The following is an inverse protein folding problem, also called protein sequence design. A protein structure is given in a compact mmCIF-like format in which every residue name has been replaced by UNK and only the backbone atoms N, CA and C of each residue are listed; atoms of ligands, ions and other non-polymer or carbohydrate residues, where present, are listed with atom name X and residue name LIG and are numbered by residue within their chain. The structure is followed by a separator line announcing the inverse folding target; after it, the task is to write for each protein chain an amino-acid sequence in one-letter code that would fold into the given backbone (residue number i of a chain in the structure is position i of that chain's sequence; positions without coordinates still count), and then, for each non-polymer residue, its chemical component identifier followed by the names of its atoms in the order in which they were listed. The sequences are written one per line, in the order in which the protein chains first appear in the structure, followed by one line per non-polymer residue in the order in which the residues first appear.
data_IF_679313635871
#
_entry.id   IF_679313635871
#
_cell.length_a   1.000
_cell.length_b   1.000
_cell.length_c   1.000
_cell.angle_alpha   90.00
_cell.angle_beta   90.00
_cell.angle_gamma   90.00
#
_symmetry.space_group_name_H-M   'P 1'
#
loop_
_entity.id
_entity.type
_entity.pdbx_description
1 polymer ?
#
# COMPACT_ATOMS: atom_id res chain seq x y z
N UNK A 1 6.51 -43.11 -23.17
CA UNK A 1 7.39 -41.87 -23.28
C UNK A 1 6.87 -40.79 -23.02
N UNK A 2 5.71 -40.20 -23.91
CA UNK A 2 5.15 -39.01 -24.15
C UNK A 2 4.60 -38.22 -23.13
N UNK A 3 4.15 -39.28 -21.61
CA UNK A 3 3.31 -38.27 -20.60
C UNK A 3 4.27 -38.13 -18.77
N UNK A 4 5.27 -38.97 -19.32
CA UNK A 4 6.92 -38.05 -18.75
C UNK A 4 7.63 -36.97 -18.86
N UNK A 5 7.88 -37.19 -20.34
CA UNK A 5 7.98 -35.48 -20.67
C UNK A 5 7.21 -34.32 -20.82
N UNK A 6 6.16 -34.78 -20.69
CA UNK A 6 4.80 -33.52 -20.54
C UNK A 6 5.32 -33.08 -19.18
N UNK A 7 4.95 -34.37 -17.76
CA UNK A 7 4.97 -34.40 -17.18
C UNK A 7 6.07 -33.25 -16.27
N UNK A 8 7.52 -33.68 -16.98
CA UNK A 8 9.05 -33.09 -16.43
C UNK A 8 8.83 -31.44 -17.07
N UNK A 9 8.35 -31.11 -18.57
CA UNK A 9 8.23 -29.88 -18.35
C UNK A 9 6.65 -29.18 -17.87
N UNK A 10 5.73 -29.43 -17.83
CA UNK A 10 5.26 -28.82 -16.74
C UNK A 10 5.79 -28.57 -14.80
N UNK A 11 6.21 -29.48 -14.40
CA UNK A 11 6.93 -29.12 -13.52
C UNK A 11 8.40 -27.95 -13.96
N UNK A 12 9.13 -27.89 -14.54
CA UNK A 12 9.85 -27.15 -14.67
C UNK A 12 9.30 -25.67 -15.53
N UNK A 13 7.66 -25.48 -15.66
CA UNK A 13 7.14 -24.37 -16.27
C UNK A 13 6.95 -24.08 -14.54
N UNK A 14 6.51 -24.60 -13.95
CA UNK A 14 6.11 -24.45 -12.45
C UNK A 14 7.12 -23.81 -11.18
N UNK A 15 8.03 -24.75 -11.88
CA UNK A 15 9.49 -24.49 -11.20
C UNK A 15 9.65 -22.85 -11.69
N UNK A 16 9.85 -22.69 -12.82
CA UNK A 16 10.44 -21.39 -13.61
C UNK A 16 9.17 -20.35 -13.03
N UNK A 17 8.04 -20.20 -12.99
CA UNK A 17 7.25 -19.37 -11.97
C UNK A 17 7.64 -19.20 -10.51
N UNK A 18 8.29 -19.91 -9.90
CA UNK A 18 9.10 -19.71 -8.59
C UNK A 18 9.80 -18.71 -8.92
N UNK A 19 10.84 -18.97 -9.88
CA UNK A 19 12.19 -17.85 -9.97
C UNK A 19 11.84 -16.83 -10.42
N UNK A 20 10.50 -16.65 -11.09
CA UNK A 20 10.23 -14.75 -11.67
C UNK A 20 9.33 -14.70 -10.12
N UNK A 21 9.25 -15.12 -9.23
CA UNK A 21 9.25 -14.67 -8.24
C UNK A 21 10.12 -14.06 -6.67
N UNK A 22 11.20 -14.37 -7.51
CA UNK A 22 12.61 -13.56 -6.91
C UNK A 22 11.84 -11.65 -6.89
N UNK A 23 11.32 -11.66 -6.16
CA UNK A 23 10.57 -10.51 -5.61
C UNK A 23 13.00 -9.85 -5.31
N UNK A 24 13.20 -9.33 -5.78
CA UNK A 24 14.04 -8.52 -4.68
C UNK A 24 13.39 -7.91 -3.89
N UNK A 25 13.94 -8.46 -2.49
CA UNK A 25 13.73 -7.87 -1.38
C UNK A 25 13.46 -6.88 -1.36
N UNK A 26 12.68 -5.61 -1.49
CA UNK A 26 12.44 -4.46 -1.30
C UNK A 26 12.64 -3.96 0.36
N UNK A 27 13.68 -3.31 0.81
CA UNK A 27 14.18 -3.06 2.08
C UNK A 27 12.89 -2.80 2.51
N UNK A 28 12.09 -2.82 3.68
CA UNK A 28 11.07 -2.23 4.01
C UNK A 28 10.69 -3.24 5.49
N UNK A 29 9.77 -2.29 6.52
CA UNK A 29 9.56 -2.94 7.29
C UNK A 29 7.86 -3.71 7.27
N UNK A 30 8.24 -4.87 7.71
CA UNK A 30 7.06 -6.11 7.22
C UNK A 30 5.50 -5.39 7.90
N UNK A 31 4.80 -5.66 7.15
CA UNK A 31 3.02 -5.45 7.60
C UNK A 31 2.57 -3.85 7.38
N UNK A 32 3.53 -3.04 7.26
CA UNK A 32 3.47 -1.56 6.94
C UNK A 32 3.51 -1.48 5.66
N UNK A 33 2.38 -1.60 4.83
CA UNK A 33 2.42 -1.06 3.66
C UNK A 33 0.78 -0.25 3.46
N UNK A 34 0.74 0.41 2.71
CA UNK A 34 0.07 1.38 2.13
C UNK A 34 -0.45 1.67 0.94
N UNK A 35 -1.87 1.94 0.49
CA UNK A 35 -1.70 2.37 -1.36
C UNK A 35 -2.04 3.92 -1.49
N UNK A 36 -2.27 4.62 -1.70
CA UNK A 36 -2.04 6.18 -1.84
C UNK A 36 -3.27 6.36 -3.66
N UNK A 37 -4.58 6.27 -3.46
CA UNK A 37 -5.05 6.52 -5.00
C UNK A 37 -5.38 8.07 -5.23
N UNK A 38 -5.93 8.22 -6.23
CA UNK A 38 -6.02 9.89 -7.19
C UNK A 38 -7.34 10.24 -6.32
N UNK A 39 -7.43 11.55 -6.11
CA UNK A 39 -8.54 11.93 -5.43
C UNK A 39 -9.59 12.40 -6.41
N UNK A 40 -10.87 12.54 -6.42
CA UNK A 40 -11.98 13.19 -6.71
C UNK A 40 -11.62 14.78 -6.80
N UNK A 41 -11.77 15.54 -5.79
CA UNK A 41 -10.76 16.41 -5.63
C UNK A 41 -9.91 17.23 -4.82
N UNK A 42 -9.10 17.74 -5.03
CA UNK A 42 -7.61 17.61 -4.65
C UNK A 42 -7.82 18.89 -3.50
N UNK A 43 -7.34 17.91 -1.95
CA UNK A 43 -8.00 18.65 -0.47
C UNK A 43 -6.98 19.97 -1.00
N UNK A 44 -8.15 20.96 -0.24
CA UNK A 44 -6.42 22.42 0.54
C UNK A 44 -5.71 22.19 1.50
N UNK A 45 -4.84 22.70 1.13
CA UNK A 45 -3.41 22.77 2.11
C UNK A 45 -3.65 23.73 3.29
N UNK A 46 -4.54 23.27 4.26
CA UNK A 46 -4.60 24.86 4.82
C UNK A 46 -4.22 24.75 6.63
N UNK A 47 -4.03 23.05 7.09
CA UNK A 47 -3.77 22.73 8.26
C UNK A 47 -4.72 22.16 9.07
N UNK A 48 -6.20 21.67 8.42
CA UNK A 48 -7.34 21.55 9.18
C UNK A 48 -8.32 20.54 7.47
N UNK A 49 -9.32 20.20 8.42
CA UNK A 49 -10.86 19.97 7.05
C UNK A 49 -11.32 21.33 6.95
N UNK A 50 -11.19 21.32 5.84
CA UNK A 50 -12.06 22.47 4.81
C UNK A 50 -13.41 21.72 5.25
N UNK A 51 -13.58 20.70 4.76
CA UNK A 51 -14.96 20.22 4.80
C UNK A 51 -14.73 18.51 5.47
N UNK A 52 -16.08 18.21 6.29
CA UNK A 52 -16.16 16.97 6.08
C UNK A 52 -15.82 15.89 5.28
N UNK A 53 -16.20 16.09 4.34
CA UNK A 53 -15.49 15.28 2.97
C UNK A 53 -14.52 15.33 2.09
N UNK A 54 -13.98 16.10 2.20
CA UNK A 54 -12.51 16.92 1.32
C UNK A 54 -11.44 14.96 1.34
N UNK A 55 -11.54 15.03 2.42
CA UNK A 55 -10.14 13.89 2.55
C UNK A 55 -11.04 12.60 2.71
N UNK A 56 -12.54 12.22 2.56
CA UNK A 56 -13.65 10.68 2.36
C UNK A 56 -13.35 10.61 1.34
N UNK A 57 -13.15 10.75 0.17
CA UNK A 57 -12.78 10.43 -1.21
C UNK A 57 -11.33 10.04 -1.78
N UNK A 58 -10.78 8.79 -1.14
CA UNK A 58 -10.00 7.97 -1.88
C UNK A 58 -8.12 7.57 -0.98
N UNK A 59 -8.55 8.32 0.15
CA UNK A 59 -7.53 8.26 1.29
C UNK A 59 -7.24 7.11 2.34
N UNK A 60 -6.72 6.18 2.14
CA UNK A 60 -6.38 4.64 3.03
C UNK A 60 -6.01 5.44 4.36
N UNK A 61 -6.67 5.63 5.21
CA UNK A 61 -6.56 6.21 6.91
C UNK A 61 -5.96 4.95 7.56
N UNK A 62 -4.70 5.69 7.89
CA UNK A 62 -3.95 4.58 8.61
C UNK A 62 -3.76 5.06 9.81
N UNK A 63 -4.27 4.11 10.79
CA UNK A 63 -3.88 4.61 12.39
C UNK A 63 -2.51 4.40 12.81
N UNK A 64 -2.11 5.38 13.86
CA UNK A 64 -0.64 5.09 14.54
C UNK A 64 -0.98 5.27 15.96
N UNK A 65 -1.41 3.44 16.65
CA UNK A 65 -1.93 3.33 17.89
C UNK A 65 -3.20 4.47 17.99
N UNK A 66 -3.82 4.69 18.85
CA UNK A 66 -5.06 5.77 19.32
C UNK A 66 -4.97 6.86 19.42
N UNK A 67 -3.41 7.32 19.24
CA UNK A 67 -3.05 8.66 19.68
C UNK A 67 -2.92 9.84 18.15
N UNK A 68 -2.60 8.90 16.90
CA UNK A 68 -2.63 9.38 15.91
C UNK A 68 -3.16 8.45 14.76
N UNK A 69 -3.29 9.30 13.65
CA UNK A 69 -4.03 9.50 12.26
C UNK A 69 -2.96 9.79 11.27
N UNK A 70 -2.95 9.38 9.66
CA UNK A 70 -3.00 9.59 8.73
C UNK A 70 -3.20 9.17 7.80
N UNK A 71 -3.34 10.06 6.27
CA UNK A 71 -3.90 9.52 4.94
C UNK A 71 -3.49 10.48 4.41
N UNK A 72 -3.09 9.91 2.95
CA UNK A 72 -2.42 10.89 1.54
C UNK A 72 -3.53 10.29 0.62
N UNK A 73 -3.21 11.06 -0.41
CA UNK A 73 -3.72 11.22 -1.91
C UNK A 73 -2.75 11.88 -2.93
N UNK A 74 -2.53 10.90 -4.35
CA UNK A 74 -1.80 11.54 -5.07
C UNK A 74 -2.37 12.16 -6.54
N UNK A 75 -1.33 13.13 -6.89
CA UNK A 75 -2.38 13.99 -8.10
C UNK A 75 -0.97 13.78 -9.01
N UNK A 76 -0.98 13.69 -10.65
CA UNK A 76 -0.82 13.88 -11.57
C UNK A 76 -1.39 15.13 -11.88
N UNK A 77 -0.23 16.33 -11.69
CA UNK A 77 -0.70 17.58 -11.55
C UNK A 77 -0.19 18.53 -13.16
N UNK A 78 0.76 18.10 -13.78
CA UNK A 78 1.25 17.86 -15.03
C UNK A 78 1.89 16.65 -15.73
N UNK A 79 2.04 17.00 -17.17
CA UNK A 79 2.86 15.79 -17.82
C UNK A 79 4.17 16.36 -18.50
N UNK A 80 4.09 17.92 -18.65
CA UNK A 80 5.35 17.89 -19.30
C UNK A 80 5.26 19.82 -18.38
N UNK A 81 6.50 19.87 -17.64
CA UNK A 81 7.36 18.89 -17.22
C UNK A 81 6.43 17.83 -16.11
N UNK A 82 6.78 16.90 -15.71
CA UNK A 82 6.54 15.83 -15.20
C UNK A 82 6.17 16.66 -13.34
N UNK A 83 4.84 16.34 -13.23
CA UNK A 83 5.01 16.62 -11.98
C UNK A 83 3.39 15.96 -11.02
N UNK A 84 4.45 14.89 -10.33
CA UNK A 84 3.25 13.98 -9.47
C UNK A 84 3.49 14.55 -7.91
N UNK A 85 2.46 14.57 -7.13
CA UNK A 85 2.75 15.43 -5.89
C UNK A 85 2.00 14.37 -4.79
N UNK A 86 2.15 14.05 -3.56
CA UNK A 86 1.52 13.69 -2.59
C UNK A 86 1.18 14.23 -1.67
N UNK A 87 0.03 14.56 -1.52
CA UNK A 87 -1.23 15.44 -0.42
C UNK A 87 -1.33 14.67 1.27
N UNK A 88 -0.53 14.98 2.24
CA UNK A 88 -0.90 13.98 3.16
C UNK A 88 -1.99 14.89 4.16
N UNK A 89 -3.02 14.41 5.08
CA UNK A 89 -3.40 14.73 6.47
C UNK A 89 -3.10 13.64 7.54
N UNK A 90 -2.47 14.67 8.64
CA UNK A 90 -1.74 13.70 9.59
C UNK A 90 -2.37 14.41 10.39
N UNK A 91 -2.99 13.73 11.84
CA UNK A 91 -3.92 14.05 12.99
C UNK A 91 -2.94 13.54 13.96
N UNK A 92 -2.22 14.36 15.01
CA UNK A 92 -2.19 14.03 16.65
C UNK A 92 -2.64 14.25 17.41
N UNK A 93 -3.72 13.70 17.55
CA UNK A 93 -5.30 13.44 18.87
C UNK A 93 -4.60 13.91 20.09
N UNK A 94 -3.61 13.51 20.49
CA UNK A 94 -3.07 13.12 21.76
C UNK A 94 -2.47 14.86 22.14
N UNK A 95 -2.08 15.01 21.07
CA UNK A 95 -1.35 16.93 21.44
C UNK A 95 -2.69 18.01 21.28
N UNK A 96 -2.11 19.18 22.35
CA UNK A 96 -3.47 20.19 22.20
C UNK A 96 -2.12 21.52 23.13
N UNK A 97 -1.23 21.29 22.69
CA UNK A 97 -0.06 22.06 23.77
C UNK A 97 0.17 22.50 22.28
N UNK A 98 1.00 23.78 22.72
CA UNK A 98 2.37 24.72 21.38
C UNK A 98 3.72 24.52 21.93
N UNK A 99 4.04 23.53 21.86
CA UNK A 99 5.66 23.34 22.45
C UNK A 99 6.35 23.44 21.57
N UNK A 100 7.58 24.24 21.59
CA UNK A 100 8.45 24.55 20.81
C UNK A 100 9.52 23.19 20.02
N UNK A 101 9.21 22.20 21.11
CA UNK A 101 9.83 21.08 20.83
C UNK A 101 9.08 20.25 20.47
N UNK A 102 7.95 20.18 19.85
CA UNK A 102 6.83 19.61 18.90
C UNK A 102 7.64 19.31 17.44
N UNK A 103 7.33 18.25 17.04
CA UNK A 103 8.01 17.96 15.74
C UNK A 103 6.65 16.83 14.53
N UNK A 104 6.30 17.25 13.51
CA UNK A 104 6.18 16.65 12.66
C UNK A 104 7.69 15.79 12.04
N UNK A 105 7.36 14.73 11.37
CA UNK A 105 8.83 13.82 10.76
C UNK A 105 8.43 13.25 9.41
N UNK A 106 8.75 13.47 8.31
CA UNK A 106 8.85 12.43 7.37
C UNK A 106 10.22 12.00 6.90
N UNK A 107 10.07 11.22 6.50
CA UNK A 107 11.73 10.17 5.97
C UNK A 107 10.97 9.53 4.39
N UNK A 108 12.26 9.55 3.57
CA UNK A 108 12.04 9.22 2.28
C UNK A 108 12.90 8.54 1.47
N UNK A 109 13.16 7.25 1.42
CA UNK A 109 13.72 6.41 0.43
C UNK A 109 12.94 6.00 -0.79
N UNK A 110 13.57 6.84 -1.64
CA UNK A 110 12.58 7.05 -2.94
C UNK A 110 12.75 5.93 -3.85
N UNK A 111 13.74 5.39 -3.85
CA UNK A 111 14.61 3.74 -4.80
C UNK A 111 14.44 2.80 -3.77
N UNK A 112 13.61 2.64 -2.74
CA UNK A 112 13.71 1.82 -1.48
C UNK A 112 14.93 0.75 -1.49
N UNK A 113 16.45 1.58 -1.78
CA UNK A 113 17.36 1.37 -1.33
C UNK A 113 17.52 0.28 0.07
N UNK A 114 17.05 1.29 0.77
CA UNK A 114 16.83 1.17 2.33
C UNK A 114 18.49 1.21 2.80
N UNK A 115 18.90 0.02 3.92
CA UNK A 115 20.08 0.17 4.35
C UNK A 115 19.69 0.35 6.06
N UNK A 116 21.06 0.30 6.80
CA UNK A 116 20.88 1.12 8.22
C UNK A 116 21.00 2.50 8.51
N UNK A 117 21.71 3.22 7.70
CA UNK A 117 21.54 4.54 7.66
C UNK A 117 21.00 5.45 5.85
N UNK A 118 21.19 6.78 6.19
CA UNK A 118 20.02 7.45 5.24
C UNK A 118 21.11 7.62 3.71
N UNK A 119 21.01 7.25 2.39
CA UNK A 119 21.60 7.22 1.49
C UNK A 119 21.42 8.84 0.79
N UNK A 120 22.10 8.73 -0.32
CA UNK A 120 21.97 10.32 -0.74
C UNK A 120 20.83 10.71 -1.48
N UNK A 121 20.05 9.75 -1.88
CA UNK A 121 18.82 9.72 -2.38
C UNK A 121 17.56 9.87 -1.16
N UNK A 122 18.06 9.61 0.04
CA UNK A 122 16.94 9.73 1.10
C UNK A 122 16.69 11.04 1.01
N UNK A 123 15.54 11.49 1.87
CA UNK A 123 15.28 12.77 2.17
C UNK A 123 14.04 12.82 3.70
N UNK A 124 14.68 13.87 4.35
CA UNK A 124 13.76 13.69 5.37
C UNK A 124 13.19 15.25 5.68
N UNK A 125 12.10 15.50 5.71
CA UNK A 125 11.42 16.36 6.34
C UNK A 125 11.26 16.59 7.54
N UNK A 126 11.32 17.47 8.32
CA UNK A 126 10.70 18.18 9.84
C UNK A 126 10.24 19.07 9.92
N UNK A 127 9.06 19.07 9.99
CA UNK A 127 8.32 20.98 10.85
C UNK A 127 8.77 21.05 12.34
N UNK A 128 9.24 21.57 12.74
CA UNK A 128 9.68 21.97 14.01
C UNK A 128 8.98 22.99 14.89
N UNK A 129 8.12 22.89 15.96
CA UNK A 129 7.80 23.80 16.96
C UNK A 129 6.27 24.87 16.37
N UNK A 130 6.03 23.29 15.67
CA UNK A 130 4.60 24.04 14.26
C UNK A 130 4.91 25.55 13.45
N UNK A 131 6.02 25.58 13.27
CA UNK A 131 6.66 26.86 12.63
C UNK A 131 7.74 26.71 11.42
N UNK A 132 8.71 25.94 11.50
CA UNK A 132 10.02 26.03 11.05
C UNK A 132 9.84 24.97 9.76
N UNK A 133 9.89 24.55 8.59
CA UNK A 133 10.48 23.40 8.06
C UNK A 133 11.67 23.31 7.60
N UNK A 134 11.93 22.06 7.97
CA UNK A 134 13.87 21.87 7.44
C UNK A 134 13.49 20.38 6.61
N UNK A 135 14.83 20.75 5.83
CA UNK A 135 15.07 19.34 4.43
C UNK A 135 16.38 18.99 5.36
N UNK A 136 16.65 17.75 4.84
CA UNK A 136 17.50 16.89 5.21
C UNK A 136 17.62 15.73 3.94
N UNK A 137 18.97 15.61 3.37
CA UNK A 137 19.06 14.85 2.38
C UNK A 137 20.16 13.76 2.95
N UNK A 138 20.30 12.32 2.83
CA UNK A 138 21.05 11.71 3.37
C UNK A 138 22.41 11.70 3.15
N UNK A 139 23.42 10.95 4.03
CA UNK A 139 24.88 11.22 3.52
C UNK A 139 25.21 9.87 3.25
N UNK A 140 25.08 9.03 2.99
CA UNK A 140 25.40 7.51 3.07
C UNK A 140 25.41 7.18 4.84
N UNK A 141 25.55 7.64 5.48
CA UNK A 141 26.01 8.28 6.78
C UNK A 141 25.30 8.72 8.35
N UNK A 142 24.26 9.89 7.58
CA UNK A 142 23.65 10.23 8.40
C UNK A 142 22.84 11.87 7.61
N UNK A 143 22.51 12.66 8.24
CA UNK A 143 21.82 13.85 7.85
C UNK A 143 22.45 14.89 6.82
N UNK A 144 22.32 15.90 6.09
CA UNK A 144 22.93 17.12 5.86
C UNK A 144 21.24 18.40 5.37
N UNK A 145 21.44 18.95 6.48
CA UNK A 145 20.03 20.26 5.64
C UNK A 145 20.73 20.32 4.45
N UNK A 146 19.33 20.77 3.59
CA UNK A 146 19.30 20.93 2.34
C UNK A 146 18.77 22.13 2.38
N UNK A 147 18.41 23.45 1.52
CA UNK A 147 17.32 24.24 1.85
C UNK A 147 16.29 24.00 0.59
N UNK A 148 14.81 23.90 1.33
CA UNK A 148 13.88 23.24 0.38
C UNK A 148 13.75 24.18 -0.60
N UNK A 149 13.29 23.96 -2.18
CA UNK A 149 12.37 24.53 -2.42
C UNK A 149 10.36 24.98 -2.32
N UNK A 150 10.23 26.04 -1.88
CA UNK A 150 8.99 26.32 -1.47
C UNK A 150 7.84 25.48 -2.64
N UNK A 151 8.48 25.92 -3.93
CA UNK A 151 7.03 25.07 -4.89
C UNK A 151 7.12 23.49 -4.63
N UNK A 152 8.19 22.65 -4.01
CA UNK A 152 8.18 21.26 -3.82
C UNK A 152 7.90 20.72 -2.60
N UNK A 153 7.58 21.90 -1.50
CA UNK A 153 7.15 21.50 -0.25
C UNK A 153 5.98 22.95 0.66
N UNK A 154 4.58 22.33 0.24
CA UNK A 154 3.93 23.11 0.57
C UNK A 154 3.48 22.74 1.71
N UNK A 155 3.09 23.10 2.89
CA UNK A 155 2.05 22.71 4.39
C UNK A 155 1.76 23.69 5.24
N UNK A 156 0.93 23.16 6.04
CA UNK A 156 0.16 24.24 6.73
C UNK A 156 -0.20 22.95 8.17
N UNK A 157 -0.31 23.51 9.67
CA UNK A 157 -0.88 23.30 10.65
C UNK A 157 -1.54 24.28 11.66
N UNK A 158 -2.69 23.36 12.31
CA UNK A 158 -3.08 24.09 12.96
C UNK A 158 -4.03 23.39 13.87
N UNK A 159 -4.32 24.01 14.99
CA UNK A 159 -5.17 23.21 16.29
C UNK A 159 -6.42 23.59 15.63
N UNK A 160 -7.29 22.48 15.67
CA UNK A 160 -8.33 22.43 14.87
C UNK A 160 -9.20 20.61 15.47
N UNK A 161 -10.54 20.80 15.96
CA UNK A 161 -11.07 19.84 15.53
C UNK A 161 -11.05 19.25 13.75
N UNK A 162 -11.98 17.95 13.95
CA UNK A 162 -12.12 17.19 12.83
C UNK A 162 -12.96 16.55 12.60
N UNK A 163 -13.43 16.21 11.55
CA UNK A 163 -14.62 14.60 11.84
C UNK A 163 -14.13 13.40 12.52
N UNK A 164 -13.08 13.15 12.50
CA UNK A 164 -12.42 11.71 13.12
C UNK A 164 -12.46 12.07 14.41
N UNK A 165 -11.99 13.72 15.13
CA UNK A 165 -12.49 13.71 16.36
C UNK A 165 -12.63 15.35 16.98
N UNK A 166 -14.00 15.50 17.64
CA UNK A 166 -14.16 16.40 18.05
C UNK A 166 -13.13 17.72 19.08
N UNK A 167 -12.32 16.36 19.54
CA UNK A 167 -11.26 17.42 20.21
C UNK A 167 -10.65 18.31 19.75
N UNK A 168 -10.16 19.27 19.65
CA UNK A 168 -8.99 20.23 18.79
C UNK A 168 -7.59 19.56 19.39
N UNK A 169 -7.00 19.20 18.08
CA UNK A 169 -5.56 18.56 18.24
C UNK A 169 -4.82 19.46 17.07
N UNK A 170 -3.83 19.14 17.33
CA UNK A 170 -3.11 19.41 15.69
C UNK A 170 -3.29 18.48 14.64
N UNK A 171 -3.41 19.06 13.19
CA UNK A 171 -3.78 18.82 12.30
C UNK A 171 -2.71 19.19 11.14
N UNK A 172 -1.80 18.56 10.79
CA UNK A 172 -0.74 18.85 9.24
C UNK A 172 -1.26 18.10 8.04
N UNK A 173 -1.40 19.52 7.47
CA UNK A 173 -1.81 19.26 5.54
C UNK A 173 -0.35 19.53 5.17
N UNK A 174 0.56 18.60 4.29
CA UNK A 174 1.33 18.64 3.78
C UNK A 174 1.63 18.29 2.23
N UNK A 175 1.93 18.72 1.05
CA UNK A 175 2.05 18.85 -0.33
C UNK A 175 3.69 18.44 -0.59
N UNK A 176 3.88 17.47 -1.34
CA UNK A 176 5.09 17.22 -1.43
C UNK A 176 5.28 16.77 -3.36
N UNK A 177 5.85 17.60 -3.56
CA UNK A 177 6.48 17.07 -5.26
C UNK A 177 7.85 15.81 -5.49
N UNK A 178 6.95 14.38 -5.40
CA UNK A 178 7.31 13.56 -5.35
C UNK A 178 8.89 13.17 -6.31
N UNK A 179 9.12 13.79 -7.51
CA UNK A 179 10.37 13.85 -7.83
C UNK A 179 11.43 14.45 -7.92
N UNK A 180 10.77 15.48 -7.02
CA UNK A 180 12.28 16.59 -6.65
C UNK A 180 12.52 16.13 -4.69
N UNK A 181 11.73 14.97 -4.15
CA UNK A 181 12.46 14.26 -2.99
C UNK A 181 12.81 12.33 -3.51
N UNK A 182 12.78 11.78 -4.84
CA UNK A 182 13.21 10.61 -5.15
C UNK A 182 12.40 9.69 -5.02
N UNK A 183 10.90 10.00 -4.58
CA UNK A 183 10.25 9.37 -4.75
C UNK A 183 9.08 9.21 -5.56
N UNK A 184 8.88 7.38 -5.84
CA UNK A 184 8.60 7.07 -7.33
C UNK A 184 7.64 6.06 -6.97
N UNK A 185 6.71 5.78 -7.80
CA UNK A 185 5.73 5.11 -8.19
C UNK A 185 5.75 4.56 -6.59
N UNK A 186 6.41 3.48 -6.26
CA UNK A 186 6.20 2.69 -5.09
C UNK A 186 7.85 3.13 -3.95
N UNK A 187 7.75 3.60 -3.11
CA UNK A 187 8.62 4.26 -2.23
C UNK A 187 8.81 4.09 -0.90
N UNK A 188 9.39 4.26 0.18
CA UNK A 188 9.94 3.77 1.67
C UNK A 188 9.33 4.89 1.98
N UNK A 189 8.76 5.10 3.15
CA UNK A 189 8.32 5.74 3.93
C UNK A 189 8.32 5.74 5.61
N UNK A 190 8.61 6.25 6.41
CA UNK A 190 7.88 6.88 7.61
C UNK A 190 7.48 8.27 8.40
N UNK A 191 6.73 8.26 8.64
CA UNK A 191 5.98 9.13 9.40
C UNK A 191 6.37 9.11 11.47
N UNK A 192 6.82 10.25 11.55
CA UNK A 192 6.82 10.62 12.83
C UNK A 192 5.68 11.79 13.66
N UNK A 193 5.73 11.73 14.50
CA UNK A 193 5.14 13.21 15.04
C UNK A 193 5.64 12.65 16.82
N UNK A 194 5.81 13.96 17.22
CA UNK A 194 6.25 14.28 18.91
C UNK A 194 5.74 15.29 19.72
N UNK A 195 5.14 15.28 20.75
CA UNK A 195 4.63 15.96 21.89
C UNK A 195 6.12 16.02 23.26
N UNK A 196 6.53 17.58 23.35
CA UNK A 196 7.52 17.97 24.09
C UNK A 196 7.02 18.14 25.11
N UNK A 197 5.55 18.12 25.25
CA UNK A 197 5.13 18.47 26.76
C UNK A 197 4.86 16.92 27.25
N UNK A 198 4.52 15.63 26.64
CA UNK A 198 4.36 14.15 27.18
C UNK A 198 6.11 13.57 27.10
N UNK A 199 6.38 13.74 26.33
CA UNK A 199 7.67 13.08 25.68
C UNK A 199 7.08 11.80 24.58
N UNK A 200 5.76 12.14 24.16
CA UNK A 200 5.25 10.71 23.38
C UNK A 200 5.76 11.15 21.98
N UNK A 201 6.50 10.21 21.82
CA UNK A 201 6.29 10.16 20.30
C UNK A 201 6.32 8.46 19.61
N UNK A 202 4.95 8.92 18.52
CA UNK A 202 4.01 7.66 17.34
C UNK A 202 4.31 8.29 15.93
N UNK A 203 5.04 6.78 15.90
CA UNK A 203 5.42 6.48 14.56
C UNK A 203 4.93 5.69 13.44
N UNK A 204 5.37 5.55 12.03
CA UNK A 204 4.47 4.56 11.20
C UNK A 204 5.55 4.35 9.96
N UNK A 205 6.12 3.31 9.88
CA UNK A 205 6.37 2.36 11.38
C UNK A 205 6.90 2.63 12.19
N UNK A 206 6.37 2.26 13.27
CA UNK A 206 7.28 2.72 14.54
C UNK A 206 8.90 1.60 14.76
N UNK A 207 9.69 2.25 14.15
CA UNK A 207 11.06 2.37 13.64
C UNK A 207 11.95 3.43 13.80
N UNK A 208 13.43 3.13 13.64
CA UNK A 208 14.21 4.11 13.99
C UNK A 208 14.00 5.06 12.84
N UNK A 209 14.47 6.11 13.23
CA UNK A 209 14.44 7.31 12.07
C UNK A 209 15.50 7.30 10.96
N UNK A 210 16.90 6.37 11.59
CA UNK A 210 18.02 6.91 10.71
C UNK A 210 18.23 5.30 10.14
N UNK A 211 17.04 4.53 10.00
CA UNK A 211 16.93 3.07 9.25
C UNK A 211 16.14 2.58 8.08
N UNK A 212 16.68 3.30 6.98
CA UNK A 212 15.53 2.94 5.73
C UNK A 212 14.88 1.34 5.12
N UNK A 213 15.82 0.74 6.11
CA UNK A 213 15.46 -0.73 5.35
C UNK A 213 13.95 -0.85 6.22
N UNK A 214 13.90 -0.14 7.52
CA UNK A 214 12.92 -0.38 8.07
C UNK A 214 11.58 0.93 8.02
N UNK A 215 11.55 1.32 7.26
CA UNK A 215 10.65 2.06 6.81
C UNK A 215 9.27 1.86 5.83
N UNK A 216 8.29 2.03 5.73
CA UNK A 216 6.83 0.92 5.59
C UNK A 216 6.79 1.57 3.75
N UNK A 217 6.25 0.64 3.54
CA UNK A 217 5.68 0.94 2.08
C UNK A 217 4.47 1.87 1.36
N UNK A 218 5.04 2.84 0.66
CA UNK A 218 4.26 3.55 0.23
C UNK A 218 3.55 3.42 -1.57
N UNK A 219 2.98 2.85 -1.85
CA UNK A 219 2.16 2.44 -3.09
C UNK A 219 1.44 3.76 -3.64
N UNK A 220 1.09 3.89 -5.19
CA UNK A 220 -0.25 4.68 -5.60
C UNK A 220 -0.62 3.90 -6.55
N UNK A 221 -1.67 3.60 -6.72
CA UNK A 221 -2.43 3.51 -7.54
C UNK A 221 -3.13 4.16 -9.05
N UNK A 222 -3.10 4.16 -9.98
CA UNK A 222 -3.84 5.18 -11.02
C UNK A 222 -5.20 5.18 -11.34
N UNK A 223 -6.06 4.29 -10.73
CA UNK A 223 -7.24 3.80 -10.35
C UNK A 223 -8.11 4.73 -9.32
N UNK A 224 -9.58 5.23 -9.03
CA UNK A 224 -10.00 5.09 -7.97
C UNK A 224 -9.92 3.99 -6.72
N UNK A 225 -10.31 4.09 -5.45
CA UNK A 225 -10.67 2.87 -4.81
C UNK A 225 -11.07 1.97 -5.46
N UNK A 226 -10.75 0.19 -5.60
CA UNK A 226 -11.94 -0.14 -6.16
C UNK A 226 -13.40 -0.78 -5.38
N UNK A 227 -14.04 0.09 -6.08
CA UNK A 227 -15.85 -0.48 -5.22
C UNK A 227 -15.73 -1.80 -5.37
N UNK A 228 -15.89 -2.04 -4.12
CA UNK A 228 -15.55 -3.70 -3.64
C UNK A 228 -16.48 -4.48 -4.91
N UNK A 229 -15.59 -5.49 -5.15
CA UNK A 229 -16.09 -6.57 -6.35
C UNK A 229 -17.53 -6.39 -5.89
N UNK A 230 -18.33 -6.59 -6.74
CA UNK A 230 -19.75 -6.38 -6.15
C UNK A 230 -20.02 -7.54 -6.30
N UNK A 231 -20.91 -8.45 -5.17
CA UNK A 231 -21.28 -9.50 -4.44
C UNK A 231 -21.69 -10.38 -5.89
N UNK A 232 -22.40 -10.01 -7.38
CA UNK A 232 -22.93 -10.60 -8.34
C UNK A 232 -21.53 -11.10 -8.73
N UNK A 233 -20.30 -10.23 -8.91
CA UNK A 233 -19.10 -11.24 -9.56
C UNK A 233 -18.07 -12.35 -9.00
N UNK A 234 -18.78 -12.10 -7.43
CA UNK A 234 -17.90 -13.41 -6.80
C UNK A 234 -19.24 -14.41 -6.71
N UNK A 235 -20.45 -14.44 -6.67
CA UNK A 235 -21.36 -15.17 -7.03
C UNK A 235 -21.37 -15.85 -8.71
N UNK A 236 -20.85 -15.16 -9.58
CA UNK A 236 -21.03 -15.53 -10.67
C UNK A 236 -19.61 -16.46 -11.17
N UNK A 237 -18.12 -16.33 -10.44
CA UNK A 237 -17.38 -16.88 -10.25
C UNK A 237 -17.88 -18.19 -9.35
N UNK A 238 -18.13 -17.84 -8.57
CA UNK A 238 -18.16 -19.34 -7.57
C UNK A 238 -19.65 -20.22 -8.08
N UNK A 239 -20.74 -20.10 -9.49
CA UNK A 239 -21.44 -20.69 -9.94
C UNK A 239 -20.48 -20.71 -10.87
N UNK A 240 -20.06 -20.95 -12.12
CA UNK A 240 -19.16 -21.16 -12.61
C UNK A 240 -18.66 -22.12 -12.28
N UNK A 241 -17.55 -22.17 -11.11
CA UNK A 241 -16.47 -23.08 -11.00
C UNK A 241 -17.29 -24.31 -10.61
N UNK A 242 -18.80 -24.19 -9.68
CA UNK A 242 -19.80 -25.17 -9.37
C UNK A 242 -20.15 -25.69 -10.67
N UNK A 243 -20.52 -25.51 -11.64
CA UNK A 243 -21.00 -25.96 -12.78
C UNK A 243 -19.98 -26.53 -13.55
N UNK A 244 -18.67 -26.72 -13.32
CA UNK A 244 -17.28 -27.36 -14.03
C UNK A 244 -17.09 -28.37 -13.33
N UNK A 245 -16.97 -28.20 -12.02
CA UNK A 245 -16.77 -29.19 -10.88
C UNK A 245 -17.62 -30.36 -11.07
N UNK A 246 -18.96 -30.15 -11.00
CA UNK A 246 -20.21 -30.98 -11.88
C UNK A 246 -19.95 -31.46 -12.69
N UNK A 247 -19.71 -31.05 -13.82
CA UNK A 247 -19.16 -32.02 -14.96
C UNK A 247 -18.31 -32.36 -14.97
N UNK A 248 -17.24 -32.32 -14.21
CA UNK A 248 -16.18 -33.26 -14.47
C UNK A 248 -16.27 -34.14 -13.50
N UNK A 249 -16.68 -34.06 -11.99
CA UNK A 249 -17.41 -35.48 -11.24
C UNK A 249 -18.23 -36.03 -11.68
N UNK A 250 -18.94 -35.29 -12.36
CA UNK A 250 -20.16 -36.50 -12.94
C UNK A 250 -19.53 -37.67 -13.63
N UNK A 251 -19.31 -38.97 -12.61
CA UNK A 251 -19.01 -40.13 -13.42
C UNK A 251 -19.70 -40.65 -14.23
N UNK A 252 -19.44 -40.78 -15.36
CA UNK A 252 -20.07 -41.55 -16.68
C UNK A 252 -20.54 -42.90 -16.22
N UNK A 253 -21.46 -43.10 -16.53
CA UNK A 253 -22.01 -44.56 -16.33
C UNK A 253 -21.38 -45.45 -17.04
N UNK A 254 -21.13 -46.40 -16.46
CA UNK A 254 -20.60 -47.80 -17.17
C UNK A 254 -21.46 -48.10 -17.86
N UNK A 255 -21.16 -48.30 -19.19
CA UNK A 255 -21.86 -48.91 -20.53
C UNK A 255 -21.54 -50.34 -20.33
N UNK A 256 -22.85 -51.29 -19.32
CA UNK A 256 -22.38 -53.05 -18.94
C UNK A 256 -22.26 -53.31 -20.50
N UNK A 257 -21.66 -53.96 -20.96
CA UNK A 257 -21.82 -54.29 -22.23
C UNK A 257 -22.51 -56.21 -22.08
N UNK A 258 -23.84 -56.21 -21.94
CA UNK A 258 -24.69 -57.50 -21.97
C UNK A 258 -24.10 -58.31 -23.41
N UNK A 259 -22.85 -59.34 -22.90
CA UNK A 259 -22.13 -60.67 -24.16
C UNK A 259 -23.88 -61.30 -23.91
N UNK A 260 -24.15 -61.82 -25.15
CA UNK A 260 -25.11 -62.79 -25.29
C UNK A 260 -24.66 -63.98 -25.24
N UNK A 261 -25.90 -64.55 -24.63
CA UNK A 261 -25.45 -66.18 -23.96
C UNK A 261 -26.03 -67.04 -24.99
N UNK A 262 -24.91 -67.48 -25.58
CA UNK A 262 -24.65 -69.26 -26.66
C UNK A 262 -25.27 -70.51 -25.64
N UNK A 263 -26.81 -70.70 -26.15
CA UNK A 263 -27.62 -71.60 -25.99
C UNK A 263 -27.52 -72.87 -26.96
N UNK A 264 -26.76 -74.23 -26.53
CA UNK A 264 -26.27 -75.50 -26.96
C UNK A 264 -27.93 -76.14 -27.02
N UNK A 265 -28.63 -76.38 -27.76
CA UNK A 265 -30.06 -77.33 -27.82
C UNK A 265 -29.38 -78.58 -28.42
N UNK A 266 -28.66 -79.38 -27.92
CA UNK A 266 -29.20 -80.65 -28.37
C UNK A 266 -30.37 -81.88 -28.05
N UNK A 267 -30.83 -82.14 -29.35
CA UNK A 267 -31.41 -82.96 -29.90
C UNK A 267 -31.11 -84.38 -30.34
N UNK A 268 -31.35 -85.50 -29.15
CA UNK A 268 -30.99 -86.91 -29.11
C UNK A 268 -32.97 -87.39 -29.35
N UNK A 269 -32.47 -88.68 -30.50
CA UNK A 269 -33.89 -89.27 -30.84
C UNK A 269 -34.65 -90.43 -30.18
N UNK A 270 -35.20 -90.65 -31.05
CA UNK A 270 -36.86 -92.48 -30.32
C UNK A 270 -37.48 -91.78 -30.51
N UNK A 271 -38.71 -91.91 -31.09
CA UNK A 271 -38.90 -93.76 -32.11
C UNK A 271 -39.17 -93.29 -33.38
#
# INVERSE_FOLDING_TARGET
MRKTFLVAICIFALCSLLLANINVTKAAEPGYTRTDYNPTTTPTVDGKWTTNNEWELNGEVTTIGTGAAFQSVWVLESMDPIIVTDTFLVEFFVDTTNDAGDYWQLCIDGDQSGGSAPQSNDYRIDIIGHTTLKLYQGTGTGWTEVTPDPADITWNNTLSASPSNSTAHWILELKIVKPELGAGPTWNFRLAMYDASTGTLLAWPPTPRDEPARWGVQNYVSGAIPETFSIAVVVLLLSTAAIVSFYFLRKRPKIESSASIKTSGSTQSYV
#
